data_IF_694710838116
#
_entry.id   IF_694710838116
#
_cell.length_a   1.000
_cell.length_b   1.000
_cell.length_c   1.000
_cell.angle_alpha   90.00
_cell.angle_beta   90.00
_cell.angle_gamma   90.00
#
_symmetry.space_group_name_H-M   'P 1'
#
loop_
_entity.id
_entity.type
_entity.pdbx_description
1 polymer ?
#
# COMPACT_ATOMS: atom_id res chain seq x y z
N UNK A 1 39.24 25.78 -31.49
CA UNK A 1 38.61 26.78 -30.63
C UNK A 1 37.01 26.24 -30.53
N UNK A 2 36.51 25.82 -31.71
CA UNK A 2 34.81 25.08 -31.73
C UNK A 2 34.46 23.69 -30.90
N UNK A 3 36.32 22.78 -31.00
CA UNK A 3 35.91 21.45 -30.46
C UNK A 3 35.91 21.74 -28.54
N UNK A 4 36.54 22.85 -28.92
CA UNK A 4 36.33 22.79 -26.67
C UNK A 4 35.09 23.28 -26.22
N UNK A 5 34.75 24.37 -27.34
CA UNK A 5 32.73 24.93 -27.08
C UNK A 5 32.33 23.24 -27.06
N UNK A 6 32.05 22.60 -28.26
CA UNK A 6 31.33 21.35 -27.92
C UNK A 6 31.49 20.02 -27.07
N UNK A 7 32.59 19.90 -26.34
CA UNK A 7 32.55 18.83 -25.22
C UNK A 7 32.18 20.02 -23.65
N UNK A 8 32.20 20.84 -23.96
CA UNK A 8 31.39 21.90 -23.12
C UNK A 8 29.55 21.94 -23.02
N UNK A 9 29.47 21.85 -24.48
CA UNK A 9 28.08 22.24 -24.66
C UNK A 9 26.97 20.81 -24.58
N UNK A 10 27.96 19.62 -24.88
CA UNK A 10 27.28 17.79 -24.48
C UNK A 10 28.04 17.67 -23.29
N UNK A 11 29.00 17.93 -22.64
CA UNK A 11 29.64 17.25 -21.18
C UNK A 11 28.74 18.07 -20.22
N UNK A 12 28.67 19.20 -20.72
CA UNK A 12 27.40 20.05 -19.08
C UNK A 12 26.14 19.53 -19.23
N UNK A 13 25.54 19.23 -20.30
CA UNK A 13 23.96 18.81 -19.98
C UNK A 13 24.15 17.57 -19.23
N UNK A 14 24.71 16.87 -19.64
CA UNK A 14 24.76 15.31 -18.90
C UNK A 14 25.29 15.09 -17.29
N UNK A 15 26.11 16.50 -17.19
CA UNK A 15 26.07 16.73 -15.87
C UNK A 15 25.44 16.84 -14.62
N UNK A 16 24.25 17.72 -15.37
CA UNK A 16 23.50 18.33 -15.29
C UNK A 16 22.19 17.46 -14.77
N UNK A 17 22.09 16.63 -15.65
CA UNK A 17 20.97 15.70 -15.79
C UNK A 17 21.16 14.50 -14.82
N UNK A 18 22.24 14.19 -14.23
CA UNK A 18 23.24 13.30 -13.20
C UNK A 18 23.05 13.64 -12.32
N UNK A 19 23.38 15.34 -12.16
CA UNK A 19 23.15 15.82 -10.37
C UNK A 19 21.77 15.89 -10.37
N UNK A 20 20.84 16.47 -11.66
CA UNK A 20 19.32 16.99 -11.35
C UNK A 20 18.40 15.50 -10.81
N UNK A 21 19.11 14.30 -11.57
CA UNK A 21 18.08 13.09 -11.75
C UNK A 21 17.63 11.83 -11.15
N UNK A 22 17.97 12.72 -9.57
CA UNK A 22 17.90 11.11 -8.55
C UNK A 22 16.31 11.98 -7.47
N UNK A 23 15.91 13.08 -7.74
CA UNK A 23 14.63 12.94 -6.92
C UNK A 23 13.36 13.24 -7.89
N UNK A 24 13.08 12.48 -8.82
CA UNK A 24 12.06 12.30 -9.94
C UNK A 24 11.06 11.32 -9.12
N UNK A 25 10.34 11.92 -8.19
CA UNK A 25 8.91 11.13 -7.49
C UNK A 25 8.35 11.87 -6.84
N UNK A 26 6.90 12.00 -7.08
CA UNK A 26 6.25 12.68 -5.81
C UNK A 26 5.89 11.60 -4.89
N UNK A 27 5.60 12.25 -3.78
CA UNK A 27 5.80 11.72 -2.04
C UNK A 27 4.17 11.29 -2.09
N UNK A 28 4.33 10.46 -1.88
CA UNK A 28 2.68 9.69 -1.89
C UNK A 28 2.70 9.27 -0.71
N UNK A 29 1.84 8.86 0.00
CA UNK A 29 1.20 8.00 1.46
C UNK A 29 -0.60 7.78 1.20
N UNK A 30 -0.85 6.25 2.03
CA UNK A 30 -2.41 5.91 1.98
C UNK A 30 -2.11 5.58 3.44
N UNK A 31 -3.88 5.30 4.18
CA UNK A 31 -3.98 4.79 5.25
C UNK A 31 -4.55 4.03 5.36
N UNK A 32 -4.87 2.74 6.38
CA UNK A 32 -6.30 2.22 6.50
C UNK A 32 -6.11 1.61 7.97
N UNK A 33 -7.24 1.46 8.61
CA UNK A 33 -7.59 1.06 9.93
C UNK A 33 -8.92 0.18 9.92
N UNK A 34 -8.86 -0.41 10.74
CA UNK A 34 -9.92 -1.23 10.85
C UNK A 34 -10.16 -2.34 11.84
N UNK A 35 -10.93 -3.59 11.98
CA UNK A 35 -11.02 -4.83 12.51
C UNK A 35 -11.34 -6.02 11.99
N UNK A 36 -10.40 -6.75 12.31
CA UNK A 36 -10.89 -7.92 11.98
C UNK A 36 -11.30 -9.07 13.08
N UNK A 37 -12.21 -10.29 12.50
CA UNK A 37 -13.05 -11.09 12.77
C UNK A 37 -12.92 -12.62 12.30
N UNK A 38 -12.74 -13.22 13.44
CA UNK A 38 -13.18 -14.76 12.82
C UNK A 38 -14.25 -15.42 13.45
N UNK A 39 -15.02 -15.99 13.04
CA UNK A 39 -16.33 -16.74 13.30
C UNK A 39 -17.18 -15.79 14.09
N UNK A 40 -16.91 -14.13 13.92
CA UNK A 40 -17.57 -13.61 14.84
C UNK A 40 -17.14 -13.37 16.08
N UNK A 41 -15.69 -13.61 16.35
CA UNK A 41 -14.88 -13.42 17.40
C UNK A 41 -13.59 -12.31 17.22
N UNK A 42 -13.38 -11.52 17.68
CA UNK A 42 -11.66 -10.41 17.08
C UNK A 42 -10.71 -11.56 16.95
N UNK A 43 -9.96 -11.42 15.76
CA UNK A 43 -8.85 -11.88 15.07
C UNK A 43 -7.37 -11.49 15.41
N UNK A 44 -7.02 -12.02 16.52
CA UNK A 44 -6.02 -10.87 17.24
C UNK A 44 -4.66 -11.34 16.43
N UNK A 45 -3.72 -10.86 16.43
CA UNK A 45 -2.09 -10.80 16.21
C UNK A 45 -1.62 -11.30 14.65
N UNK A 46 -3.14 -11.11 14.03
CA UNK A 46 -3.11 -11.38 12.48
C UNK A 46 -2.31 -10.10 11.49
N UNK A 47 -1.18 -10.91 11.38
CA UNK A 47 -0.25 -9.82 10.66
C UNK A 47 -1.10 -8.96 9.28
N UNK A 48 -0.34 -7.69 9.19
CA UNK A 48 -1.15 -7.26 7.66
C UNK A 48 0.24 -6.21 7.35
N UNK A 49 0.36 -6.12 6.22
CA UNK A 49 1.30 -5.44 5.25
C UNK A 49 0.62 -4.77 4.61
N UNK A 50 1.36 -3.35 4.34
CA UNK A 50 1.48 -2.14 3.08
C UNK A 50 2.09 -2.68 1.84
N UNK A 51 1.59 -2.44 0.72
CA UNK A 51 2.64 -2.53 -0.80
C UNK A 51 2.10 -1.57 -1.31
N UNK A 52 2.65 -0.78 -2.50
CA UNK A 52 2.92 -0.39 -3.49
C UNK A 52 2.57 -1.23 -4.61
N UNK A 53 1.12 -1.72 -5.31
CA UNK A 53 1.37 -3.15 -6.22
C UNK A 53 1.75 -2.59 -7.58
N UNK A 54 3.30 -2.28 -7.96
CA UNK A 54 3.06 -2.01 -9.17
C UNK A 54 3.35 -2.97 -10.10
N UNK A 55 2.33 -2.80 -11.53
CA UNK A 55 1.68 -3.87 -12.11
C UNK A 55 2.93 -3.79 -13.26
N UNK A 56 3.81 -3.87 -12.98
CA UNK A 56 5.09 -3.63 -14.10
C UNK A 56 6.26 -5.38 -13.89
N UNK A 57 7.53 -4.77 -14.08
CA UNK A 57 8.80 -5.58 -14.15
C UNK A 57 9.48 -5.24 -12.89
N UNK A 58 8.86 -4.43 -11.56
CA UNK A 58 9.07 -4.06 -10.47
C UNK A 58 8.38 -5.42 -9.25
N UNK A 59 9.06 -5.64 -7.99
CA UNK A 59 8.61 -5.88 -7.21
C UNK A 59 7.95 -4.93 -6.26
N UNK A 60 6.73 -5.63 -5.47
CA UNK A 60 5.43 -4.84 -5.10
C UNK A 60 6.40 -4.06 -3.91
N UNK A 61 6.79 -2.59 -3.79
CA UNK A 61 6.97 -2.04 -2.66
C UNK A 61 6.84 -2.00 -1.54
N UNK A 62 7.59 -2.80 -0.58
CA UNK A 62 6.86 -2.66 0.81
C UNK A 62 6.95 -1.33 1.13
N UNK A 63 5.60 -0.49 2.10
CA UNK A 63 5.25 0.72 2.70
C UNK A 63 5.16 0.33 4.11
N UNK A 64 5.03 -0.71 4.63
CA UNK A 64 4.58 -1.00 6.63
C UNK A 64 4.12 -2.27 6.56
N UNK A 65 4.42 -2.39 8.05
CA UNK A 65 3.49 -3.73 8.36
C UNK A 65 2.81 -3.45 9.99
N UNK A 66 1.55 -4.11 10.30
CA UNK A 66 1.04 -3.90 11.36
C UNK A 66 0.18 -4.96 12.14
N UNK A 67 0.11 -5.83 13.12
CA UNK A 67 -0.70 -6.30 13.92
C UNK A 67 -1.68 -6.28 14.71
N UNK A 68 -2.90 -7.17 14.21
CA UNK A 68 -3.94 -6.41 15.09
C UNK A 68 -3.74 -6.90 16.34
N UNK A 69 -4.24 -5.81 17.50
CA UNK A 69 -4.77 -5.98 18.80
C UNK A 69 -5.49 -6.94 19.22
N UNK A 70 -5.52 -7.01 20.62
CA UNK A 70 -6.52 -8.10 20.99
C UNK A 70 -8.18 -8.12 21.18
N UNK A 71 -8.18 -7.07 20.65
CA UNK A 71 -9.64 -6.84 20.02
C UNK A 71 -9.73 -6.52 18.65
N UNK A 72 -8.98 -7.41 17.48
CA UNK A 72 -8.52 -7.28 16.28
C UNK A 72 -8.71 -6.21 15.53
N UNK A 73 -8.47 -5.45 16.18
CA UNK A 73 -8.40 -3.59 15.80
C UNK A 73 -7.21 -3.46 15.12
N UNK A 74 -6.64 -2.75 13.93
CA UNK A 74 -5.38 -2.31 13.49
C UNK A 74 -5.66 -0.81 13.07
N UNK A 75 -4.40 -0.12 12.82
CA UNK A 75 -3.51 1.13 12.07
C UNK A 75 -2.71 0.81 11.39
N UNK A 76 -2.77 1.02 9.99
CA UNK A 76 -1.41 0.87 9.02
C UNK A 76 -1.66 2.20 8.16
N UNK A 77 -0.45 3.44 8.03
CA UNK A 77 0.22 3.87 6.94
C UNK A 77 1.54 3.68 6.33
N UNK A 78 1.46 4.08 5.32
CA UNK A 78 2.66 4.27 4.90
C UNK A 78 2.93 5.25 3.48
N UNK A 79 3.97 4.94 3.14
CA UNK A 79 4.42 6.26 2.09
C UNK A 79 5.76 5.86 1.68
N UNK A 80 5.78 6.25 -0.11
CA UNK A 80 6.70 5.95 -1.12
C UNK A 80 7.18 7.18 -1.98
N UNK A 81 7.69 7.03 -2.93
CA UNK A 81 8.39 8.30 -3.62
C UNK A 81 8.39 7.62 -4.92
N UNK A 82 7.13 8.02 -5.78
CA UNK A 82 6.67 7.22 -6.72
C UNK A 82 6.29 8.59 -7.75
N UNK A 83 6.79 8.40 -9.51
CA UNK A 83 6.40 9.21 -10.06
C UNK A 83 4.70 9.39 -10.87
N UNK A 84 4.49 7.80 -10.68
CA UNK A 84 3.16 7.84 -11.01
C UNK A 84 2.30 7.74 -9.88
N UNK A 85 0.56 7.56 -9.84
CA UNK A 85 -0.18 7.29 -8.35
C UNK A 85 0.18 5.67 -8.16
N UNK A 86 0.62 5.36 -6.66
CA UNK A 86 0.26 4.43 -6.24
C UNK A 86 -0.67 3.66 -5.98
N UNK A 87 -0.61 2.09 -6.29
CA UNK A 87 -1.42 1.25 -6.44
C UNK A 87 -1.51 0.31 -5.39
N UNK A 88 -2.00 1.05 -3.78
CA UNK A 88 -1.52 0.62 -2.95
C UNK A 88 -2.48 -0.43 -2.41
N UNK A 89 -1.70 -1.83 -1.51
CA UNK A 89 -2.28 -2.92 -1.73
C UNK A 89 -2.11 -3.27 0.01
N UNK A 90 -3.05 -4.00 0.54
CA UNK A 90 -2.65 -4.42 1.93
C UNK A 90 -2.77 -6.14 1.45
N UNK A 91 -2.00 -7.05 2.49
CA UNK A 91 -1.96 -8.60 2.41
C UNK A 91 -1.94 -8.31 3.58
N UNK A 92 -3.52 -9.86 3.76
CA UNK A 92 -3.56 -9.81 5.68
C UNK A 92 -3.19 -11.07 5.49
N UNK A 93 -2.64 -11.58 6.76
CA UNK A 93 -2.16 -12.84 6.47
C UNK A 93 -3.02 -13.82 8.28
N UNK A 94 -3.09 -14.88 7.64
CA UNK A 94 -4.25 -15.34 8.97
C UNK A 94 -4.18 -16.80 8.91
N UNK A 95 -4.70 -17.12 10.26
CA UNK A 95 -5.38 -18.86 9.75
C UNK A 95 -6.88 -19.23 10.40
N UNK A 96 -7.45 -17.78 10.17
CA UNK A 96 -9.10 -18.47 10.26
C UNK A 96 -9.47 -19.28 9.60
N UNK A 97 -10.24 -20.60 9.97
CA UNK A 97 -10.51 -21.46 9.23
C UNK A 97 -9.47 -22.49 7.85
N UNK A 98 -8.14 -22.14 8.90
CA UNK A 98 -7.15 -22.91 7.90
C UNK A 98 -7.06 -24.50 8.57
N UNK A 99 -7.76 -24.88 9.90
CA UNK A 99 -7.34 -25.90 9.72
C UNK A 99 -6.12 -26.74 10.11
N UNK A 100 -5.55 -27.91 9.71
CA UNK A 100 -3.48 -28.27 9.60
C UNK A 100 -3.08 -27.79 8.48
N UNK A 101 -3.26 -27.20 7.78
CA UNK A 101 -2.79 -26.21 6.69
C UNK A 101 -1.41 -25.88 7.28
N UNK A 102 -0.25 -26.04 6.79
CA UNK A 102 1.20 -24.86 6.98
C UNK A 102 0.64 -24.15 5.97
N UNK A 103 1.51 -22.69 7.07
CA UNK A 103 1.49 -21.73 6.48
C UNK A 103 0.09 -20.90 6.34
N UNK A 104 0.34 -19.30 6.83
CA UNK A 104 -1.06 -18.73 6.98
C UNK A 104 -1.62 -18.17 5.37
N UNK A 105 -2.73 -18.17 5.20
CA UNK A 105 -3.58 -17.65 4.41
C UNK A 105 -2.99 -16.49 4.06
N UNK A 106 -2.94 -15.55 2.92
CA UNK A 106 -3.05 -14.80 2.68
C UNK A 106 -4.45 -13.99 1.58
N UNK A 107 -4.89 -12.82 1.98
CA UNK A 107 -5.48 -12.15 1.35
C UNK A 107 -5.28 -10.53 0.90
N UNK A 108 -5.63 -10.44 -0.02
CA UNK A 108 -4.94 -8.89 -0.81
C UNK A 108 -5.97 -7.95 -0.93
N UNK A 109 -6.11 -7.00 -0.53
CA UNK A 109 -7.07 -6.01 -1.01
C UNK A 109 -6.67 -4.47 -1.21
N UNK A 110 -6.98 -4.66 -2.73
CA UNK A 110 -6.53 -2.89 -3.17
C UNK A 110 -7.32 -1.65 -2.21
N UNK A 111 -6.47 -0.73 -1.75
CA UNK A 111 -6.73 0.58 -1.49
C UNK A 111 -7.38 1.59 -2.53
N UNK A 112 -8.61 1.98 -3.37
CA UNK A 112 -8.81 3.50 -3.87
C UNK A 112 -7.97 4.27 -4.09
N UNK A 113 -7.57 4.50 -5.44
CA UNK A 113 -6.60 6.00 -5.63
C UNK A 113 -7.59 7.00 -4.61
N UNK A 114 -9.07 6.88 -4.48
CA UNK A 114 -9.19 8.49 -4.05
C UNK A 114 -8.81 8.63 -2.24
N UNK A 115 -7.90 7.61 -2.05
CA UNK A 115 -7.89 7.38 -0.75
C UNK A 115 -6.33 8.12 -0.62
N UNK A 116 -5.35 8.42 -1.82
CA UNK A 116 -3.81 8.48 -1.78
C UNK A 116 -4.21 10.22 -1.52
N UNK A 117 -3.17 10.41 -0.82
CA UNK A 117 -2.58 11.74 -0.25
C UNK A 117 -1.10 12.62 -0.47
N UNK A 118 -1.15 13.42 -1.41
CA UNK A 118 0.13 13.97 -1.65
C UNK A 118 1.08 14.15 -0.19
N UNK A 119 2.27 13.78 -0.02
CA UNK A 119 2.96 14.10 0.76
C UNK A 119 3.21 12.49 2.25
N UNK A 120 4.42 13.03 3.02
CA UNK A 120 4.20 12.17 3.86
C UNK A 120 3.08 11.41 4.68
N UNK A 121 2.33 12.43 5.06
CA UNK A 121 1.57 11.62 6.14
C UNK A 121 0.10 11.97 5.59
N UNK A 122 -0.63 10.60 6.13
CA UNK A 122 -1.74 10.45 5.18
C UNK A 122 -3.14 11.43 5.81
N UNK A 123 -3.96 12.19 5.12
CA UNK A 123 -4.73 12.51 5.54
C UNK A 123 -6.27 11.92 5.38
N UNK A 124 -5.96 10.92 4.62
CA UNK A 124 -7.13 9.79 4.27
C UNK A 124 -7.19 8.39 5.17
N UNK A 125 -7.87 8.17 5.66
CA UNK A 125 -7.81 6.77 6.44
C UNK A 125 -8.72 5.74 5.36
N UNK A 126 -8.32 4.58 4.90
CA UNK A 126 -9.75 3.90 4.95
C UNK A 126 -10.08 2.78 5.84
N UNK A 127 -11.44 3.07 6.27
CA UNK A 127 -12.08 2.10 6.91
C UNK A 127 -12.54 0.83 6.94
N UNK A 128 -12.01 0.03 7.15
CA UNK A 128 -11.93 -1.71 7.06
C UNK A 128 -13.00 -2.07 8.26
N UNK A 129 -13.97 -3.40 7.47
CA UNK A 129 -14.35 -3.94 9.01
C UNK A 129 -16.13 -3.67 8.73
N UNK A 130 -16.78 -4.40 9.56
CA UNK A 130 -18.28 -4.56 9.73
C UNK A 130 -19.00 -2.88 10.59
N UNK A 131 -19.45 -1.63 10.17
CA UNK A 131 -19.98 -0.67 10.64
C UNK A 131 -21.43 -0.46 10.51
N UNK A 132 -22.14 -1.53 10.65
CA UNK A 132 -23.75 -1.54 11.06
C UNK A 132 -24.79 -0.82 10.03
N UNK A 133 -23.94 0.13 8.64
CA UNK A 133 -24.43 1.26 8.33
C UNK A 133 -23.89 1.16 6.84
N UNK A 134 -23.80 0.20 6.11
CA UNK A 134 -23.35 -0.25 4.71
C UNK A 134 -21.87 1.00 4.34
N UNK A 135 -20.87 0.17 4.20
CA UNK A 135 -19.58 0.71 3.58
C UNK A 135 -18.75 -1.39 4.19
N UNK A 136 -19.00 -1.32 2.55
CA UNK A 136 -18.22 -2.71 2.69
C UNK A 136 -16.52 -2.69 1.58
N UNK A 137 -15.66 -2.43 2.77
CA UNK A 137 -14.70 -2.69 2.46
C UNK A 137 -13.88 -4.05 3.70
N UNK A 138 -13.23 -4.96 3.29
CA UNK A 138 -12.94 -6.00 4.43
C UNK A 138 -13.66 -6.63 4.91
N UNK A 139 -13.95 -7.99 4.61
CA UNK A 139 -14.20 -8.95 5.09
C UNK A 139 -15.82 -9.46 5.14
N UNK A 140 -16.13 -10.32 4.92
CA UNK A 140 -17.26 -11.64 5.47
C UNK A 140 -17.23 -12.88 5.22
N UNK A 141 -17.58 -13.85 5.99
CA UNK A 141 -17.07 -15.40 5.93
C UNK A 141 -16.22 -15.80 4.93
N UNK A 142 -14.89 -15.13 5.00
CA UNK A 142 -13.44 -15.69 4.44
C UNK A 142 -13.70 -15.54 2.81
N UNK A 143 -15.13 -14.57 2.60
CA UNK A 143 -14.75 -14.22 0.85
C UNK A 143 -14.64 -12.72 0.86
N UNK A 144 -13.62 -12.78 -0.07
CA UNK A 144 -13.02 -11.10 -1.13
C UNK A 144 -14.68 -10.93 -1.27
N UNK A 145 -15.16 -9.44 -0.61
CA UNK A 145 -16.13 -8.54 -1.38
C UNK A 145 -15.32 -7.82 -1.93
N UNK A 146 -15.21 -7.67 -3.17
CA UNK A 146 -13.92 -6.54 -3.54
C UNK A 146 -14.86 -5.47 -4.41
N UNK A 147 -14.99 -4.32 -3.68
CA UNK A 147 -16.11 -3.25 -4.32
C UNK A 147 -15.55 -3.35 -5.77
N UNK A 148 -16.90 -3.50 -6.67
CA UNK A 148 -17.13 -3.59 -7.80
C UNK A 148 -16.99 -1.63 -7.75
N UNK A 149 -16.08 -0.89 -8.29
CA UNK A 149 -16.21 0.31 -9.37
C UNK A 149 -17.25 0.60 -10.04
N UNK A 150 -17.94 1.86 -9.25
CA UNK A 150 -18.22 2.75 -9.99
C UNK A 150 -17.69 3.62 -10.24
#
# INVERSE_FOLDING_TARGET
MFRLLLLLITGFPIVVFCAFGGLVGRLQSVGVKGTLTCNGLPASRVLIKLYDDDRGLDMDDFMGETRTDSKGNFELSGYIHEMSPIDPKINIYHDCNDGIKPCQRKISIMIPDGYITEGKNTEKMVQCGHNGTGWEICWRNSRLYTLRKY
#
